data_IF_313844409153
#
_entry.id   IF_313844409153
#
_cell.length_a   1.000
_cell.length_b   1.000
_cell.length_c   1.000
_cell.angle_alpha   90.00
_cell.angle_beta   90.00
_cell.angle_gamma   90.00
#
_symmetry.space_group_name_H-M   'P 1'
#
loop_
_entity.id
_entity.type
_entity.pdbx_description
1 polymer ?
#
# COMPACT_ATOMS: atom_id res chain seq x y z
N UNK A 1 -12.19 -0.74 -11.84
CA UNK A 1 -12.09 -1.26 -10.61
C UNK A 1 -10.99 -0.30 -9.95
N UNK A 2 -11.32 -0.40 -8.34
CA UNK A 2 -10.76 0.33 -7.70
C UNK A 2 -9.23 -0.01 -7.27
N UNK A 3 -7.85 0.76 -6.72
CA UNK A 3 -6.54 0.13 -6.32
C UNK A 3 -6.66 -0.78 -5.57
N UNK A 4 -7.34 -0.80 -4.43
CA UNK A 4 -8.17 -1.61 -3.45
C UNK A 4 -8.32 -3.28 -4.16
N UNK A 5 -9.04 -3.32 -4.80
CA UNK A 5 -9.61 -4.17 -5.32
C UNK A 5 -8.43 -5.17 -6.31
N UNK A 6 -7.58 -4.23 -7.15
CA UNK A 6 -6.56 -4.71 -7.87
C UNK A 6 -5.49 -5.22 -6.94
N UNK A 7 -5.39 -4.24 -6.07
CA UNK A 7 -4.33 -4.86 -5.26
C UNK A 7 -4.60 -6.68 -4.74
N UNK A 8 -5.75 -6.32 -4.14
CA UNK A 8 -6.54 -7.78 -3.55
C UNK A 8 -6.56 -8.97 -5.01
N UNK A 9 -7.02 -8.65 -5.45
CA UNK A 9 -6.77 -9.60 -7.05
C UNK A 9 -5.40 -9.88 -7.73
N UNK A 10 -4.22 -9.07 -7.29
CA UNK A 10 -3.10 -8.82 -7.43
C UNK A 10 -2.09 -10.30 -6.26
N UNK A 11 -2.52 -10.17 -5.26
CA UNK A 11 -1.97 -10.40 -3.67
C UNK A 11 -3.22 -12.21 -3.96
N UNK A 12 -4.46 -12.57 -4.57
CA UNK A 12 -5.16 -13.58 -4.38
C UNK A 12 -4.33 -14.13 -5.76
N UNK A 13 -3.56 -13.84 -6.65
CA UNK A 13 -2.89 -14.85 -8.00
C UNK A 13 -1.64 -15.20 -6.93
N UNK A 14 -1.29 -14.77 -6.03
CA UNK A 14 0.25 -15.23 -5.72
C UNK A 14 0.00 -15.77 -4.29
N UNK A 15 -1.08 -16.22 -4.11
CA UNK A 15 -2.16 -17.02 -2.82
C UNK A 15 -1.62 -16.88 -1.53
N UNK A 16 -1.74 -15.06 -1.23
CA UNK A 16 -1.53 -14.33 -0.09
C UNK A 16 -2.75 -14.09 0.50
N UNK A 17 -3.47 -14.11 1.75
CA UNK A 17 -4.52 -14.13 2.29
C UNK A 17 -3.95 -12.12 2.29
N UNK A 18 -5.37 -11.53 2.35
CA UNK A 18 -5.52 -10.22 2.49
C UNK A 18 -6.90 -9.67 3.01
N UNK A 19 -7.01 -8.77 3.86
CA UNK A 19 -8.42 -8.63 4.06
C UNK A 19 -8.23 -6.60 3.82
N UNK A 20 -9.62 -6.23 3.93
CA UNK A 20 -9.40 -4.65 3.81
C UNK A 20 -9.73 -4.23 5.18
N UNK A 21 -9.18 -3.40 5.92
CA UNK A 21 -9.12 -3.18 7.22
C UNK A 21 -9.37 -1.58 7.01
N UNK A 22 -9.77 -1.01 5.94
CA UNK A 22 -10.32 0.67 6.33
C UNK A 22 -11.58 0.74 6.66
N UNK A 23 -11.79 1.21 7.71
CA UNK A 23 -13.36 1.17 7.97
C UNK A 23 -13.99 2.96 7.59
N UNK A 24 -15.45 2.84 7.55
CA UNK A 24 -16.49 3.75 7.27
C UNK A 24 -16.23 5.06 8.68
N UNK A 25 -16.03 5.92 8.82
CA UNK A 25 -16.60 6.48 10.18
C UNK A 25 -17.79 7.19 9.86
N UNK A 26 -18.66 7.35 10.79
CA UNK A 26 -19.68 7.70 10.48
C UNK A 26 -20.00 9.18 10.92
N UNK A 27 -19.49 9.54 11.98
CA UNK A 27 -18.97 10.27 13.17
C UNK A 27 -18.19 11.85 11.57
N UNK A 28 -17.10 11.27 11.32
CA UNK A 28 -15.96 11.77 10.29
C UNK A 28 -16.88 12.03 8.97
N UNK A 29 -17.75 11.20 8.97
CA UNK A 29 -18.23 10.81 7.34
C UNK A 29 -17.07 10.94 6.25
N UNK A 30 -16.01 9.73 6.84
CA UNK A 30 -14.87 9.44 5.87
C UNK A 30 -14.99 8.04 6.28
N UNK A 31 -13.84 7.10 5.18
CA UNK A 31 -12.83 6.04 5.69
C UNK A 31 -12.01 6.63 6.47
N UNK A 32 -11.38 5.53 7.19
CA UNK A 32 -10.57 5.45 8.36
C UNK A 32 -9.58 4.11 8.02
N UNK A 33 -7.99 4.25 7.51
CA UNK A 33 -7.18 3.70 7.56
C UNK A 33 -6.77 2.97 8.46
N UNK A 34 -6.59 1.70 8.37
CA UNK A 34 -5.96 0.91 9.76
C UNK A 34 -4.59 1.86 10.28
N UNK A 35 -4.84 2.29 11.64
CA UNK A 35 -3.75 3.02 12.34
C UNK A 35 -3.10 4.09 11.48
N UNK A 36 -4.16 4.69 10.67
CA UNK A 36 -4.01 6.22 9.54
C UNK A 36 -3.07 5.75 8.35
N UNK A 37 -2.31 4.53 8.10
CA UNK A 37 -1.74 3.90 6.72
C UNK A 37 -1.92 2.94 5.99
N UNK A 38 -3.18 2.03 6.45
CA UNK A 38 -3.19 1.01 5.47
C UNK A 38 -4.52 0.54 5.27
N UNK A 39 -4.99 0.38 4.28
CA UNK A 39 -5.71 0.14 3.31
C UNK A 39 -6.60 -1.19 3.70
N UNK A 40 -5.27 -2.02 3.58
CA UNK A 40 -5.36 -3.82 3.36
C UNK A 40 -4.41 -4.06 4.34
N UNK A 41 -4.38 -5.75 5.14
CA UNK A 41 -3.94 -6.44 5.67
C UNK A 41 -3.36 -7.31 4.60
N UNK A 42 -2.46 -7.73 4.61
CA UNK A 42 -2.27 -8.87 4.14
C UNK A 42 -0.81 -9.64 4.98
N UNK A 43 -1.33 -11.29 5.00
CA UNK A 43 -0.31 -12.37 5.87
C UNK A 43 0.00 -13.24 4.79
N UNK A 44 1.85 -13.19 4.69
CA UNK A 44 2.80 -13.55 4.17
C UNK A 44 3.40 -14.43 5.02
N UNK A 45 4.71 -14.46 4.91
CA UNK A 45 6.08 -14.71 6.01
C UNK A 45 5.93 -13.86 7.15
N UNK A 46 5.12 -12.93 6.79
CA UNK A 46 5.03 -11.44 8.14
C UNK A 46 3.84 -10.87 7.12
N UNK A 47 3.56 -9.87 8.28
CA UNK A 47 2.05 -8.82 8.29
C UNK A 47 2.63 -7.74 7.79
N UNK A 48 1.94 -7.77 6.41
CA UNK A 48 1.74 -6.30 5.97
C UNK A 48 0.72 -5.61 5.90
N UNK A 49 1.14 -4.22 6.38
CA UNK A 49 0.08 -3.43 5.92
C UNK A 49 0.51 -2.38 4.53
N UNK A 50 -0.80 -2.34 3.01
CA UNK A 50 -0.37 -2.05 1.93
C UNK A 50 -1.50 -0.78 2.26
N UNK A 51 -0.94 0.67 1.65
CA UNK A 51 -1.93 2.22 1.32
C UNK A 51 -1.78 1.53 -0.57
N UNK A 52 -3.03 1.49 -0.76
CA UNK A 52 -3.44 1.45 -2.22
C UNK A 52 -3.88 2.88 -2.71
N UNK A 53 -3.26 3.47 -3.76
CA UNK A 53 -3.70 4.51 -4.34
C UNK A 53 -3.65 4.76 -5.87
N UNK A 54 -4.09 5.48 -6.40
CA UNK A 54 -3.73 5.60 -8.36
C UNK A 54 -1.80 5.81 -8.20
N UNK A 55 -1.43 5.67 -9.23
CA UNK A 55 -0.15 5.91 -9.34
C UNK A 55 0.50 6.87 -9.22
N UNK A 56 -0.43 8.42 -9.71
CA UNK A 56 0.05 9.60 -9.70
C UNK A 56 -0.54 10.22 -8.39
N UNK A 57 -0.35 9.65 -6.92
CA UNK A 57 -0.68 9.57 -5.65
C UNK A 57 0.27 8.87 -4.79
N UNK A 58 1.56 8.35 -5.56
CA UNK A 58 2.08 7.06 -4.54
C UNK A 58 2.90 8.09 -3.65
N UNK A 59 3.73 9.35 -4.25
CA UNK A 59 4.50 10.14 -3.31
C UNK A 59 3.84 10.89 -2.33
N UNK A 60 2.56 11.53 -2.65
CA UNK A 60 1.50 11.62 -1.15
C UNK A 60 1.69 10.72 -0.26
N UNK A 61 1.04 9.76 -0.93
CA UNK A 61 0.98 8.51 0.28
C UNK A 61 2.34 8.40 0.93
N UNK A 62 3.14 8.24 0.29
CA UNK A 62 4.65 7.81 1.28
C UNK A 62 4.96 9.28 2.19
N UNK A 63 4.39 10.18 2.01
CA UNK A 63 4.93 11.56 3.08
C UNK A 63 3.75 11.39 3.84
N UNK A 64 2.47 10.82 3.50
CA UNK A 64 1.70 10.71 4.64
C UNK A 64 2.07 9.49 5.87
N UNK A 65 2.85 8.58 5.44
CA UNK A 65 3.01 7.43 5.85
C UNK A 65 4.54 7.95 6.90
N UNK A 66 5.34 8.95 6.04
CA UNK A 66 6.85 9.01 7.46
C UNK A 66 5.66 9.91 8.38
N UNK A 67 4.60 11.23 8.20
CA UNK A 67 3.85 11.76 8.91
C UNK A 67 2.93 10.65 10.32
N UNK A 68 2.91 9.53 10.48
CA UNK A 68 2.45 9.17 11.04
C UNK A 68 3.21 7.80 12.23
N UNK A 69 3.21 8.40 13.22
CA UNK A 69 4.04 7.83 14.19
C UNK A 69 3.90 6.47 14.58
N UNK A 70 2.90 6.15 13.79
CA UNK A 70 1.99 4.59 14.18
C UNK A 70 2.62 3.96 13.07
N UNK A 71 3.08 4.36 11.56
CA UNK A 71 3.77 3.58 10.88
C UNK A 71 5.35 3.03 11.29
N UNK A 72 5.97 3.91 12.38
CA UNK A 72 7.24 3.29 12.73
C UNK A 72 7.19 2.69 13.80
N UNK A 73 6.28 2.58 14.79
CA UNK A 73 5.87 1.56 15.71
C UNK A 73 5.61 0.18 15.45
N UNK A 74 4.65 0.19 13.64
CA UNK A 74 4.15 -1.07 13.23
C UNK A 74 5.56 -1.79 12.53
N UNK A 75 6.32 -0.66 11.95
CA UNK A 75 7.74 -1.34 11.65
C UNK A 75 8.71 -1.86 12.28
N UNK A 76 9.14 -1.20 13.44
CA UNK A 76 9.66 -1.53 14.84
C UNK A 76 9.07 -2.83 15.77
N UNK A 77 7.80 -2.85 15.32
CA UNK A 77 7.05 -4.39 15.84
C UNK A 77 7.00 -5.34 15.09
N UNK A 78 8.18 -5.30 13.74
CA UNK A 78 8.60 -6.44 12.75
C UNK A 78 7.14 -6.46 11.32
N UNK A 79 6.22 -5.47 11.59
CA UNK A 79 5.26 -5.47 10.15
C UNK A 79 5.88 -5.25 9.28
N UNK A 80 5.25 -4.86 8.01
CA UNK A 80 6.11 -4.51 6.69
C UNK A 80 4.65 -3.51 6.22
N UNK A 81 5.52 -2.56 5.81
CA UNK A 81 4.76 -1.49 5.22
C UNK A 81 4.84 -1.31 3.40
N UNK A 82 3.93 -1.62 2.68
CA UNK A 82 3.68 -1.85 1.03
C UNK A 82 2.90 -0.38 0.56
N UNK A 83 3.49 0.40 -0.45
CA UNK A 83 2.31 1.65 -0.76
C UNK A 83 2.30 0.70 -2.62
N UNK A 84 1.27 0.80 -2.67
CA UNK A 84 0.64 0.25 -3.92
C UNK A 84 0.21 1.11 -5.03
N UNK A 85 0.68 1.67 -6.54
CA UNK A 85 0.34 2.56 -7.31
C UNK A 85 0.15 1.53 -8.82
N UNK A 86 -1.48 2.11 -8.77
CA UNK A 86 -1.76 1.15 -9.87
C UNK A 86 -2.44 2.43 -11.04
N UNK A 87 -1.86 2.17 -12.45
CA UNK A 87 -2.14 3.28 -13.27
C UNK A 87 -2.53 2.04 -14.61
N UNK A 88 -2.89 2.74 -15.41
CA UNK A 88 -3.77 2.21 -16.66
C UNK A 88 -2.18 2.80 -17.69
N UNK A 89 -2.00 1.68 -18.30
CA UNK A 89 -0.73 1.66 -19.44
C UNK A 89 -1.10 1.39 -20.61
N UNK A 90 -0.63 1.56 -21.90
CA UNK A 90 -0.53 1.40 -22.72
C UNK A 90 -0.18 2.26 -24.11
N UNK A 91 0.41 1.67 -25.22
CA UNK A 91 0.87 2.61 -26.32
C UNK A 91 -0.40 2.83 -26.98
N UNK A 92 -0.50 4.38 -27.78
CA UNK A 92 -1.26 4.90 -28.21
C UNK A 92 -2.04 3.71 -29.33
N UNK A 93 -3.29 3.39 -29.12
CA UNK A 93 -3.85 2.41 -29.82
C UNK A 93 -3.74 1.34 -29.36
N UNK A 94 -3.16 0.78 -28.50
CA UNK A 94 -3.29 -0.33 -28.35
C UNK A 94 -4.60 -0.22 -26.47
N UNK A 95 -4.56 -1.72 -26.16
CA UNK A 95 -5.56 -2.10 -25.35
C UNK A 95 -4.54 -1.80 -23.79
N UNK A 96 -4.74 -0.96 -23.07
CA UNK A 96 -4.57 -0.16 -21.92
C UNK A 96 -4.72 -1.49 -20.85
N UNK A 97 -3.35 -1.71 -20.22
CA UNK A 97 -3.01 -2.46 -19.60
C UNK A 97 -3.00 -1.80 -17.57
N UNK A 98 -4.04 -2.55 -16.81
CA UNK A 98 -3.00 -2.01 -15.24
C UNK A 98 -1.94 -2.77 -14.82
N UNK A 99 -1.38 -1.13 -14.48
CA UNK A 99 0.44 -1.50 -13.94
C UNK A 99 0.64 -1.73 -13.02
N UNK A 100 1.17 -2.09 -12.01
CA UNK A 100 1.18 -2.14 -10.38
C UNK A 100 3.03 -1.22 -9.90
N UNK A 101 2.79 -0.24 -9.53
CA UNK A 101 4.03 -0.25 -8.73
C UNK A 101 3.91 0.05 -6.79
N UNK A 102 5.06 -1.08 -7.07
CA UNK A 102 5.30 -1.15 -5.26
C UNK A 102 6.23 -0.40 -4.66
N UNK A 103 6.23 0.22 -3.77
CA UNK A 103 6.79 0.61 -2.68
C UNK A 103 7.02 0.40 -1.18
N UNK A 104 8.15 -0.48 -0.44
CA UNK A 104 8.28 -0.56 0.46
C UNK A 104 8.93 0.90 1.22
N UNK A 105 8.33 0.58 2.71
CA UNK A 105 8.67 2.09 3.70
C UNK A 105 9.10 0.90 4.75
N UNK A 106 10.72 1.04 4.77
CA UNK A 106 11.66 0.46 5.69
C UNK A 106 12.44 1.29 6.57
N UNK A 107 12.39 1.11 7.48
CA UNK A 107 13.65 1.31 8.47
C UNK A 107 15.31 1.25 8.00
N UNK A 108 15.89 2.51 8.16
CA UNK A 108 17.18 2.08 7.56
C UNK A 108 18.50 1.81 8.79
N UNK A 109 19.56 2.01 8.28
CA UNK A 109 20.59 1.61 9.48
C UNK A 109 20.27 2.72 10.37
N UNK A 110 20.10 3.97 10.21
CA UNK A 110 20.29 5.34 10.96
C UNK A 110 18.70 5.38 11.73
N UNK A 111 18.21 4.45 11.81
CA UNK A 111 16.58 4.68 12.22
C UNK A 111 15.22 5.43 10.91
N UNK A 112 15.95 6.12 10.11
CA UNK A 112 14.97 6.86 9.15
C UNK A 112 14.38 6.26 8.73
N UNK A 113 12.74 6.61 8.30
CA UNK A 113 11.93 6.04 7.57
C UNK A 113 12.13 6.10 6.14
N UNK A 114 12.37 4.88 5.30
CA UNK A 114 12.84 5.58 3.78
C UNK A 114 12.23 4.69 2.70
N UNK A 115 11.60 5.04 1.38
CA UNK A 115 11.00 4.48 0.67
C UNK A 115 11.97 4.02 -0.64
N UNK A 116 11.26 2.36 -0.73
CA UNK A 116 12.73 1.25 -1.71
C UNK A 116 11.34 1.30 -2.32
N UNK A 117 11.75 1.46 -3.88
CA UNK A 117 10.99 0.65 -5.16
C UNK A 117 11.01 -0.89 -5.03
N UNK A 118 10.41 -1.51 -4.93
CA UNK A 118 10.01 -3.06 -5.27
C UNK A 118 9.46 -3.43 -6.56
N UNK A 119 10.40 -4.71 -7.21
CA UNK A 119 10.63 -4.84 -8.40
C UNK A 119 9.61 -5.77 -8.25
N UNK A 120 8.56 -5.85 -9.54
CA UNK A 120 7.42 -7.04 -9.76
C UNK A 120 7.92 -7.79 -10.45
N UNK A 121 7.66 -9.13 -9.95
CA UNK A 121 8.11 -10.47 -10.77
C UNK A 121 6.46 -10.94 -11.66
#
# INVERSE_FOLDING_TARGET
>A
MSPTQLTRGWLKKRGITSDIVEKWNSFARKKQDLLGFGDILAVSSRIIAIQTTSGDHVAHRIQKIYAEPRAREWLAAGGLIEVHGWRKCGARGKQKRWSLRRVAIEIDGMGAMVAREMEDE
#
